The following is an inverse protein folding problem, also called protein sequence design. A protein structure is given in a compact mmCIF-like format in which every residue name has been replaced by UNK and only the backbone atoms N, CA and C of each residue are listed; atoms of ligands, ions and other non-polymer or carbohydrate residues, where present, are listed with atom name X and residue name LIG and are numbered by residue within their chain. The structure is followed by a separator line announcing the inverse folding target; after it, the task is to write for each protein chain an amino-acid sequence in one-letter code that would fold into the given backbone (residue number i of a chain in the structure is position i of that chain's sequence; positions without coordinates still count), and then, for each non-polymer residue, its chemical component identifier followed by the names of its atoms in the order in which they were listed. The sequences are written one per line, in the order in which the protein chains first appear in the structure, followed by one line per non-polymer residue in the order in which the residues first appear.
data_IF_577813733297
#
_entry.id   IF_577813733297
#
_cell.length_a   1.000
_cell.length_b   1.000
_cell.length_c   1.000
_cell.angle_alpha   90.00
_cell.angle_beta   90.00
_cell.angle_gamma   90.00
#
_symmetry.space_group_name_H-M   'P 1'
#
loop_
_entity.id
_entity.type
_entity.pdbx_description
1 polymer ?
#
# COMPACT_ATOMS: atom_id res chain seq x y z
N UNK A 1 -9.95 -18.46 -9.65
CA UNK A 1 -9.92 -17.14 -10.19
C UNK A 1 -11.00 -16.00 -10.05
N UNK A 2 -12.40 -16.22 -10.18
CA UNK A 2 -13.23 -15.14 -9.90
C UNK A 2 -12.78 -14.25 -7.86
N UNK A 3 -12.09 -14.91 -7.37
CA UNK A 3 -11.61 -14.70 -5.69
C UNK A 3 -10.52 -13.90 -6.45
N UNK A 4 -9.41 -14.02 -6.97
CA UNK A 4 -8.30 -13.14 -7.60
C UNK A 4 -8.73 -12.29 -8.46
N UNK A 5 -9.75 -12.07 -9.33
CA UNK A 5 -9.74 -11.03 -10.21
C UNK A 5 -10.41 -9.86 -9.32
N UNK A 6 -11.51 -10.35 -8.28
CA UNK A 6 -11.75 -8.93 -7.21
C UNK A 6 -11.13 -8.42 -6.60
N UNK A 7 -10.15 -9.85 -6.23
CA UNK A 7 -8.59 -9.28 -5.03
C UNK A 7 -8.27 -7.96 -5.95
N UNK A 8 -8.36 -8.41 -7.26
CA UNK A 8 -6.92 -7.46 -8.29
C UNK A 8 -7.78 -6.00 -8.40
N UNK A 9 -8.93 -6.51 -8.50
CA UNK A 9 -9.95 -4.97 -8.82
C UNK A 9 -9.93 -4.34 -7.69
N UNK A 10 -10.06 -4.31 -6.01
CA UNK A 10 -10.44 -4.64 -5.03
C UNK A 10 -9.19 -3.46 -4.40
N UNK A 11 -7.72 -4.44 -4.60
CA UNK A 11 -6.58 -3.60 -4.06
C UNK A 11 -6.34 -2.18 -4.51
N UNK A 12 -6.01 -2.03 -5.67
CA UNK A 12 -5.62 -0.69 -6.25
C UNK A 12 -6.93 0.78 -5.85
N UNK A 13 -7.80 0.17 -5.29
CA UNK A 13 -8.64 1.08 -4.82
C UNK A 13 -8.49 1.36 -3.43
N UNK A 14 -8.14 0.98 -2.68
CA UNK A 14 -7.48 0.99 -1.88
C UNK A 14 -6.42 2.32 -1.66
N UNK A 15 -5.33 1.63 -2.46
CA UNK A 15 -3.75 2.18 -2.42
C UNK A 15 -4.19 4.06 -2.97
N UNK A 16 -5.33 4.34 -3.49
CA UNK A 16 -5.63 5.62 -3.91
C UNK A 16 -6.41 6.37 -2.98
N UNK A 17 -6.35 5.85 -2.22
CA UNK A 17 -6.91 6.84 -0.79
C UNK A 17 -5.86 6.42 0.41
N UNK A 18 -5.17 5.66 0.15
CA UNK A 18 -4.27 5.26 1.11
C UNK A 18 -3.34 6.39 1.61
N UNK A 19 -3.17 7.27 0.72
CA UNK A 19 -2.33 8.62 1.19
C UNK A 19 -3.13 9.51 2.45
N UNK A 20 -4.36 9.35 2.18
CA UNK A 20 -5.27 10.11 3.33
C UNK A 20 -5.61 9.21 4.65
N UNK A 21 -5.55 7.52 4.31
CA UNK A 21 -6.48 6.82 5.54
C UNK A 21 -5.11 7.28 6.35
N UNK A 22 -3.77 6.74 6.15
CA UNK A 22 -2.64 6.57 7.07
C UNK A 22 -2.07 7.41 7.17
N UNK A 23 -2.05 8.27 6.36
CA UNK A 23 -1.37 10.00 6.72
C UNK A 23 -2.31 10.51 7.44
N UNK A 24 -3.93 10.32 8.16
CA UNK A 24 -4.72 10.84 9.21
C UNK A 24 -4.75 10.21 10.19
N UNK A 25 -4.04 10.94 11.56
CA UNK A 25 -4.46 9.97 12.70
C UNK A 25 -6.18 9.42 13.20
N UNK A 26 -6.94 9.88 12.59
CA UNK A 26 -8.27 9.21 12.79
C UNK A 26 -8.58 8.01 11.88
N UNK A 27 -7.79 8.26 11.01
CA UNK A 27 -8.04 7.13 10.07
C UNK A 27 -7.03 5.79 10.33
N UNK A 28 -6.23 6.06 10.58
CA UNK A 28 -4.79 5.59 10.52
C UNK A 28 -4.50 3.86 10.97
N UNK A 29 -5.74 3.81 11.89
CA UNK A 29 -5.39 2.39 12.82
C UNK A 29 -6.72 1.51 11.46
N UNK A 30 -7.23 2.65 10.36
CA UNK A 30 -7.78 1.36 9.20
C UNK A 30 -6.65 1.29 8.01
N UNK A 31 -5.67 1.94 7.76
CA UNK A 31 -4.48 1.44 7.06
C UNK A 31 -4.00 -0.05 7.63
N UNK A 32 -3.50 0.28 9.39
CA UNK A 32 -2.81 -1.02 9.90
C UNK A 32 -3.39 -2.07 10.06
N UNK A 33 -5.07 -2.12 9.58
CA UNK A 33 -5.47 -3.58 9.74
C UNK A 33 -6.05 -3.77 8.52
N UNK A 34 -5.99 -2.98 7.17
CA UNK A 34 -6.11 -2.93 6.08
C UNK A 34 -4.89 -3.36 4.72
N UNK A 35 -4.00 -2.65 5.47
CA UNK A 35 -2.94 -2.79 4.29
C UNK A 35 -2.01 -2.91 4.83
N UNK A 36 -0.99 -1.98 6.20
CA UNK A 36 0.23 -1.62 6.54
C UNK A 36 0.30 -2.41 7.66
N UNK A 37 -0.18 -3.03 8.56
CA UNK A 37 0.25 -3.78 9.48
C UNK A 37 0.75 -5.33 9.28
N UNK A 38 1.54 -5.66 10.04
CA UNK A 38 2.20 -6.82 10.13
C UNK A 38 1.75 -7.84 10.86
N UNK A 39 2.18 -9.07 10.93
CA UNK A 39 1.88 -10.00 11.71
C UNK A 39 2.91 -10.15 12.47
N UNK A 40 1.80 -10.26 13.99
CA UNK A 40 3.09 -11.14 15.10
C UNK A 40 4.07 -11.90 15.16
N UNK A 41 3.99 -12.99 14.32
CA UNK A 41 5.39 -13.34 13.74
C UNK A 41 6.46 -12.39 13.33
N UNK A 42 6.16 -11.51 12.11
CA UNK A 42 7.04 -11.32 11.41
C UNK A 42 7.33 -10.01 12.09
N UNK A 43 6.55 -8.91 12.58
CA UNK A 43 6.97 -7.54 13.09
C UNK A 43 6.13 -7.83 14.46
N UNK A 44 6.55 -8.09 15.87
CA UNK A 44 5.36 -7.54 17.07
C UNK A 44 4.97 -6.50 17.28
N UNK A 45 5.86 -5.61 17.11
CA UNK A 45 6.11 -4.16 17.70
C UNK A 45 4.55 -3.23 16.67
N UNK A 46 4.89 -3.78 15.45
CA UNK A 46 3.73 -3.14 14.44
C UNK A 46 3.10 -4.14 13.87
N UNK A 47 2.50 -5.01 15.06
CA UNK A 47 1.58 -6.22 14.38
C UNK A 47 0.14 -5.67 14.50
N UNK A 48 -0.41 -5.96 13.59
CA UNK A 48 -2.24 -6.02 13.65
C UNK A 48 -2.95 -6.10 14.66
N UNK A 49 -3.87 -4.79 15.13
CA UNK A 49 -4.46 -4.78 16.05
C UNK A 49 -5.63 -5.91 17.10
N UNK A 50 -6.02 -7.35 15.60
CA UNK A 50 -6.89 -8.00 15.51
C UNK A 50 -6.23 -9.37 15.89
N UNK A 51 -7.30 -10.52 16.21
CA UNK A 51 -7.12 -11.71 16.04
C UNK A 51 -7.84 -12.43 14.86
N UNK A 52 -7.80 -13.33 13.95
CA UNK A 52 -8.99 -13.38 12.91
C UNK A 52 -9.74 -14.92 13.65
N UNK A 53 -10.47 -14.99 13.64
CA UNK A 53 -11.75 -16.05 13.81
C UNK A 53 -12.16 -16.76 12.65
N UNK A 54 -11.74 -18.03 12.32
CA UNK A 54 -12.04 -18.46 10.92
C UNK A 54 -13.45 -19.46 11.59
N UNK A 55 -14.05 -19.94 10.34
CA UNK A 55 -15.60 -20.55 10.58
C UNK A 55 -15.48 -21.81 10.93
N UNK A 56 -14.44 -22.66 11.41
CA UNK A 56 -14.10 -23.74 12.10
C UNK A 56 -13.93 -23.61 13.27
N UNK A 57 -13.94 -22.19 14.06
CA UNK A 57 -13.74 -21.99 15.15
C UNK A 57 -12.06 -21.41 15.91
N UNK A 58 -11.03 -22.16 14.50
CA UNK A 58 -9.71 -21.73 15.11
C UNK A 58 -9.66 -20.36 15.10
N UNK A 59 -8.29 -19.79 15.26
CA UNK A 59 -8.21 -18.34 15.28
C UNK A 59 -6.49 -18.28 15.29
N UNK A 60 -6.59 -17.63 14.27
CA UNK A 60 -4.99 -16.62 14.16
C UNK A 60 -4.68 -15.50 14.86
N UNK A 61 -3.99 -15.57 15.26
CA UNK A 61 -3.80 -14.19 16.55
C UNK A 61 -2.37 -13.84 15.41
N UNK A 62 -3.02 -12.42 15.53
CA UNK A 62 -2.57 -11.50 14.34
C UNK A 62 -1.57 -11.69 13.47
N UNK A 63 -2.80 -12.26 12.16
CA UNK A 63 -2.17 -13.02 11.25
C UNK A 63 -1.42 -11.97 10.28
N UNK A 64 -1.53 -10.34 10.10
CA UNK A 64 -1.05 -9.51 9.27
C UNK A 64 -2.07 -8.92 9.11
N UNK A 65 -2.35 -7.82 7.77
CA UNK A 65 -3.24 -6.69 7.18
C UNK A 65 -4.17 -7.63 6.31
N UNK A 66 -5.30 -7.34 6.13
CA UNK A 66 -6.30 -8.11 5.53
C UNK A 66 -6.08 -8.15 3.64
N UNK A 67 -5.23 -7.32 3.70
CA UNK A 67 -5.24 -7.47 2.20
C UNK A 67 -3.81 -8.18 1.77
N UNK A 68 -2.85 -8.45 2.97
CA UNK A 68 -1.96 -9.61 2.83
C UNK A 68 -2.10 -11.32 3.10
N UNK A 69 -3.02 -11.19 4.07
CA UNK A 69 -4.02 -12.43 4.48
C UNK A 69 -4.64 -12.97 3.62
N UNK A 70 -5.27 -11.91 2.53
CA UNK A 70 -6.30 -12.22 1.44
C UNK A 70 -5.29 -12.86 0.14
N UNK A 71 -3.97 -12.35 0.06
CA UNK A 71 -3.22 -12.04 -0.81
C UNK A 71 -2.36 -13.11 -0.73
N UNK A 72 -2.14 -13.87 0.42
CA UNK A 72 -1.23 -14.86 0.26
C UNK A 72 -2.05 -15.92 0.71
N UNK A 73 -3.16 -15.69 1.13
CA UNK A 73 -4.25 -17.12 0.60
C UNK A 73 -4.54 -17.49 -0.47
N UNK A 74 -4.61 -16.36 -1.74
CA UNK A 74 -5.13 -16.64 -2.76
C UNK A 74 -4.13 -16.97 -3.91
N UNK A 75 -3.19 -16.97 -3.33
CA UNK A 75 -1.39 -16.94 -4.94
C UNK A 75 -0.94 -17.90 -3.60
N UNK A 76 -0.85 -18.74 -2.48
CA UNK A 76 -0.10 -19.87 -1.49
C UNK A 76 1.26 -19.28 -1.27
N UNK A 77 1.54 -17.70 -0.91
CA UNK A 77 2.41 -17.66 -0.56
C UNK A 77 2.69 -17.73 0.78
N UNK A 78 2.16 -18.11 1.45
CA UNK A 78 1.90 -18.30 2.58
C UNK A 78 1.39 -19.92 3.21
N UNK A 79 2.32 -20.69 3.22
CA UNK A 79 1.79 -22.33 3.47
C UNK A 79 0.82 -22.46 4.59
N UNK A 80 0.78 -22.06 6.04
CA UNK A 80 -0.26 -22.02 6.40
C UNK A 80 -1.86 -21.41 6.07
N UNK A 81 -1.95 -20.73 5.08
CA UNK A 81 -3.12 -20.47 4.51
C UNK A 81 -3.59 -21.69 3.15
N UNK A 82 -3.02 -22.49 3.15
CA UNK A 82 -3.56 -23.46 2.03
C UNK A 82 -3.40 -24.49 2.76
N UNK A 83 -4.24 -25.24 1.88
CA UNK A 83 -4.71 -26.34 2.37
C UNK A 83 -3.25 -27.83 1.85
N UNK A 84 -2.52 -28.13 3.07
CA UNK A 84 -1.89 -29.35 2.49
C UNK A 84 -2.03 -30.02 1.74
N UNK A 85 -0.91 -30.53 1.13
CA UNK A 85 -0.96 -31.97 0.47
C UNK A 85 -1.68 -32.44 -0.28
N UNK A 86 -1.75 -31.00 -1.13
CA UNK A 86 -2.98 -30.94 -2.42
C UNK A 86 -1.84 -30.72 -3.66
N UNK A 87 -1.71 -31.28 -4.56
CA UNK A 87 -1.25 -31.19 -5.96
C UNK A 87 -2.14 -30.28 -6.66
N UNK A 88 -2.24 -28.90 -6.90
CA UNK A 88 -2.81 -28.13 -7.24
C UNK A 88 -2.15 -27.76 -8.56
N UNK A 89 -2.40 -28.60 -9.70
CA UNK A 89 -2.23 -28.53 -11.18
C UNK A 89 -3.37 -28.23 -11.92
N UNK A 90 -3.91 -26.68 -11.78
CA UNK A 90 -5.09 -26.27 -11.76
C UNK A 90 -4.94 -25.87 -13.85
N UNK A 91 -3.86 -25.55 -14.27
CA UNK A 91 -3.78 -25.62 -15.54
C UNK A 91 -3.77 -26.97 -16.61
N UNK A 92 -3.11 -28.24 -16.02
CA UNK A 92 -2.93 -29.25 -16.38
C UNK A 92 -1.81 -29.60 -17.04
N UNK A 93 -0.48 -28.56 -16.63
CA UNK A 93 0.38 -28.68 -17.72
C UNK A 93 1.51 -29.67 -16.98
N UNK A 94 1.23 -29.99 -15.71
CA UNK A 94 1.71 -30.86 -15.52
C UNK A 94 3.28 -30.87 -14.16
N UNK A 95 2.78 -29.43 -14.17
CA UNK A 95 3.63 -28.30 -13.20
C UNK A 95 2.76 -28.31 -12.28
N UNK A 96 3.42 -27.10 -10.80
CA UNK A 96 2.38 -26.82 -10.44
C UNK A 96 3.30 -25.17 -10.37
N UNK A 97 2.49 -24.56 -11.00
CA UNK A 97 2.92 -23.14 -11.54
C UNK A 97 2.42 -21.81 -10.11
N UNK A 98 3.29 -20.68 -10.31
CA UNK A 98 2.75 -19.66 -9.49
C UNK A 98 1.37 -19.51 -9.03
N UNK A 99 1.08 -19.52 -7.81
CA UNK A 99 -0.32 -19.00 -7.52
C UNK A 99 -0.91 -20.57 -7.63
N UNK A 100 -0.76 -21.83 -8.05
CA UNK A 100 -1.12 -22.97 -8.20
C UNK A 100 -0.72 -23.35 -6.43
N UNK A 101 -1.71 -23.01 -5.86
CA UNK A 101 -1.86 -23.93 -4.67
C UNK A 101 -3.44 -23.47 -4.14
N UNK A 102 -4.36 -24.54 -3.18
CA UNK A 102 -5.56 -24.49 -3.09
C UNK A 102 -5.38 -23.65 -1.71
N UNK A 103 -6.22 -22.54 -1.52
CA UNK A 103 -6.44 -21.69 -0.51
C UNK A 103 -7.36 -22.74 0.33
N UNK A 104 -7.04 -22.39 2.06
CA UNK A 104 -7.88 -23.04 3.07
C UNK A 104 -9.19 -21.84 2.91
N UNK A 105 -10.18 -22.29 2.82
CA UNK A 105 -11.41 -21.91 2.58
C UNK A 105 -11.82 -20.99 3.73
N UNK A 106 -11.80 -21.50 5.14
CA UNK A 106 -11.86 -20.98 6.46
C UNK A 106 -11.29 -19.86 6.71
N UNK A 107 -9.55 -19.33 6.14
CA UNK A 107 -9.09 -18.55 5.94
C UNK A 107 -9.70 -17.69 4.71
N UNK A 108 -9.50 -17.80 3.48
CA UNK A 108 -10.20 -16.81 2.92
C UNK A 108 -11.42 -16.46 2.85
N UNK A 109 -12.38 -16.89 3.71
CA UNK A 109 -13.78 -16.65 4.02
C UNK A 109 -13.67 -15.57 5.49
N UNK A 110 -13.06 -15.92 6.34
CA UNK A 110 -12.78 -15.40 7.43
C UNK A 110 -11.99 -13.84 7.15
N UNK A 111 -11.01 -13.77 6.58
CA UNK A 111 -10.19 -12.91 5.66
C UNK A 111 -10.78 -12.20 4.94
N UNK A 112 -11.56 -12.60 3.56
CA UNK A 112 -12.74 -11.38 2.89
C UNK A 112 -13.82 -10.99 3.60
N UNK A 113 -14.50 -11.81 4.46
CA UNK A 113 -15.49 -11.34 5.41
C UNK A 113 -15.33 -10.00 6.51
N UNK A 114 -13.72 -10.10 7.04
CA UNK A 114 -13.29 -9.28 7.88
C UNK A 114 -12.88 -7.82 7.11
N UNK A 115 -12.11 -7.92 5.69
CA UNK A 115 -11.58 -6.61 4.96
C UNK A 115 -13.17 -6.29 4.38
N UNK A 116 -13.93 -6.81 4.09
CA UNK A 116 -15.71 -6.43 3.64
C UNK A 116 -15.93 -5.27 4.92
N UNK A 117 -16.04 -5.82 6.18
CA UNK A 117 -16.18 -4.97 7.87
C UNK A 117 -15.36 -3.94 7.49
N UNK A 118 -14.19 -3.88 7.75
CA UNK A 118 -13.57 -2.71 7.93
C UNK A 118 -13.35 -1.74 6.79
N UNK A 119 -13.74 -2.09 5.49
CA UNK A 119 -13.84 -1.09 3.96
C UNK A 119 -15.20 -0.75 4.41
N UNK A 120 -15.76 -1.21 5.21
CA UNK A 120 -17.50 -0.87 5.34
C UNK A 120 -17.62 0.11 6.81
N UNK A 121 -16.43 -0.38 7.83
CA UNK A 121 -16.32 1.13 8.96
C UNK A 121 -15.80 2.28 8.68
N UNK A 122 -14.37 1.87 7.24
CA UNK A 122 -13.84 2.81 7.31
C UNK A 122 -14.36 4.08 6.25
N UNK A 123 -15.85 3.54 5.22
CA UNK A 123 -16.57 4.17 4.95
C UNK A 123 -17.27 5.29 5.43
N UNK A 124 -17.43 4.59 6.97
CA UNK A 124 -18.61 5.23 7.86
C UNK A 124 -17.91 6.24 8.39
N UNK A 125 -16.34 5.50 8.76
CA UNK A 125 -16.15 6.47 9.73
C UNK A 125 -15.52 8.47 8.80
N UNK A 126 -15.00 8.28 7.31
CA UNK A 126 -14.66 9.03 6.06
C UNK A 126 -16.16 9.94 6.17
N UNK A 127 -17.11 9.48 6.02
CA UNK A 127 -18.32 9.91 5.52
C UNK A 127 -18.93 11.20 6.98
N UNK A 128 -18.26 10.53 7.85
CA UNK A 128 -18.28 11.85 9.38
C UNK A 128 -17.21 12.18 9.69
N UNK A 129 -16.22 11.82 8.93
CA UNK A 129 -14.69 12.96 9.07
C UNK A 129 -15.20 14.30 8.46
N UNK A 130 -14.29 14.92 9.30
CA UNK A 130 -14.24 16.60 9.23
C UNK A 130 -13.01 16.94 8.38
N UNK A 131 -12.42 17.08 7.47
CA UNK A 131 -11.00 16.48 7.19
C UNK A 131 -10.60 18.49 7.48
N UNK A 132 -9.44 18.89 8.52
CA UNK A 132 -8.75 19.92 8.55
C UNK A 132 -7.62 20.24 7.55
N UNK A 133 -6.69 21.27 7.26
CA UNK A 133 -5.59 21.47 6.43
C UNK A 133 -4.64 21.06 7.64
N UNK A 134 -4.62 20.62 8.41
CA UNK A 134 -3.80 20.50 9.57
C UNK A 134 -3.39 18.62 9.11
N UNK A 135 -4.80 18.05 9.24
CA UNK A 135 -4.50 16.56 8.90
C UNK A 135 -4.42 16.54 6.83
N UNK A 136 -4.95 17.28 6.29
CA UNK A 136 -4.56 17.53 4.78
C UNK A 136 -2.90 17.56 5.03
N UNK A 137 -2.35 18.29 5.41
CA UNK A 137 -0.67 18.95 5.13
C UNK A 137 0.09 17.55 6.34
N UNK A 138 -0.56 16.99 7.17
CA UNK A 138 0.07 15.92 7.62
C UNK A 138 0.15 14.57 6.72
N UNK A 139 -1.22 14.10 6.12
CA UNK A 139 -0.92 13.32 5.30
C UNK A 139 -0.16 13.48 4.08
N UNK A 140 0.29 14.78 3.12
CA UNK A 140 1.48 15.17 2.14
C UNK A 140 2.82 14.86 3.35
N UNK A 141 2.61 15.40 4.19
CA UNK A 141 4.73 15.15 5.10
C UNK A 141 4.72 14.04 5.48
N UNK A 142 3.90 13.06 6.02
CA UNK A 142 3.92 11.74 6.60
C UNK A 142 4.19 10.71 5.35
N UNK A 143 3.40 10.88 4.24
CA UNK A 143 3.07 9.89 3.73
C UNK A 143 3.65 9.92 1.87
N UNK A 144 4.23 10.31 1.78
CA UNK A 144 5.20 11.66 0.19
C UNK A 144 7.01 11.05 0.84
N UNK A 145 7.07 11.12 1.84
CA UNK A 145 8.98 10.28 2.04
C UNK A 145 8.93 9.08 2.30
N UNK A 146 8.05 8.04 2.24
CA UNK A 146 7.73 6.44 2.63
C UNK A 146 8.94 5.77 1.00
N UNK A 147 9.24 6.20 0.32
CA UNK A 147 9.24 5.98 -1.10
C UNK A 147 10.56 5.07 -1.03
N UNK A 148 11.61 5.04 0.20
CA UNK A 148 12.56 4.01 0.11
C UNK A 148 12.14 2.95 0.89
N UNK A 149 10.90 2.72 1.54
CA UNK A 149 10.19 1.42 2.22
C UNK A 149 9.36 0.93 1.11
N UNK A 150 8.46 2.04 0.20
CA UNK A 150 7.94 1.16 -0.91
C UNK A 150 8.92 0.54 -2.30
N UNK A 151 10.09 1.20 -2.57
CA UNK A 151 11.00 1.03 -3.32
C UNK A 151 11.77 -0.39 -2.85
N UNK A 152 12.15 -0.18 -1.04
CA UNK A 152 12.40 -2.10 -0.80
C UNK A 152 11.21 -3.32 -1.24
N UNK A 153 9.97 -2.87 -0.63
CA UNK A 153 9.06 -4.03 -0.72
C UNK A 153 8.95 -4.58 -2.53
N UNK A 154 9.18 -3.06 -3.03
CA UNK A 154 9.81 -3.51 -4.67
C UNK A 154 10.10 -4.49 -5.06
N UNK A 155 11.66 -4.01 -4.53
CA UNK A 155 13.18 -5.06 -4.75
C UNK A 155 12.49 -5.96 -3.77
N UNK A 156 11.98 -6.63 -2.99
CA UNK A 156 12.09 -7.81 -2.18
C UNK A 156 11.08 -8.76 -3.02
N UNK A 157 10.13 -8.03 -3.79
CA UNK A 157 8.64 -8.85 -4.08
C UNK A 157 9.16 -9.38 -5.40
N UNK A 158 8.28 -10.57 -6.05
CA UNK A 158 8.88 -10.78 -6.67
C UNK A 158 8.59 -10.66 -8.27
N UNK A 159 8.39 -9.22 -8.50
CA UNK A 159 8.54 -8.84 -9.75
C UNK A 159 9.86 -8.40 -9.73
N UNK A 160 10.83 -8.22 -8.98
CA UNK A 160 12.49 -8.46 -8.75
C UNK A 160 13.00 -9.02 -8.80
N UNK A 161 12.69 -9.54 -7.95
CA UNK A 161 13.54 -11.15 -6.89
C UNK A 161 13.28 -12.25 -7.33
N UNK A 162 12.01 -12.06 -8.64
CA UNK A 162 11.03 -13.26 -9.16
C UNK A 162 10.95 -14.81 -8.52
N UNK A 163 11.40 -15.53 -8.69
CA UNK A 163 11.23 -16.70 -7.48
C UNK A 163 11.91 -17.16 -6.39
N UNK A 164 13.24 -15.88 -6.59
CA UNK A 164 13.67 -16.31 -4.98
C UNK A 164 13.10 -14.96 -4.43
N UNK A 165 11.93 -14.62 -4.42
CA UNK A 165 11.31 -13.88 -3.34
C UNK A 165 10.66 -14.81 -2.24
N UNK A 166 10.46 -14.15 -1.07
CA UNK A 166 9.97 -14.84 -0.17
C UNK A 166 8.96 -14.11 0.38
N UNK A 167 8.67 -12.58 -0.01
CA UNK A 167 7.45 -11.61 -0.08
C UNK A 167 6.47 -12.63 0.17
N UNK A 168 5.30 -12.27 1.27
CA UNK A 168 3.74 -12.68 0.97
C UNK A 168 3.40 -12.29 0.53
N UNK A 169 3.69 -10.74 0.47
CA UNK A 169 2.82 -9.87 -0.13
C UNK A 169 3.56 -9.63 -1.63
N UNK A 170 3.10 -8.33 -2.42
CA UNK A 170 2.96 -7.72 -3.65
C UNK A 170 3.41 -9.02 -4.48
N UNK A 171 3.07 -10.06 -4.49
CA UNK A 171 3.33 -11.02 -5.79
C UNK A 171 1.87 -11.08 -6.77
N UNK A 172 0.99 -10.43 -6.69
CA UNK A 172 -0.05 -10.38 -7.75
C UNK A 172 -0.14 -9.15 -8.15
N UNK A 173 0.14 -8.05 -7.08
CA UNK A 173 0.79 -6.37 -8.01
C UNK A 173 1.69 -6.21 -7.84
N UNK A 174 2.02 -5.23 -8.85
CA UNK A 174 3.63 -4.14 -8.24
C UNK A 174 3.23 -3.16 -7.57
N UNK A 175 4.22 -3.46 -6.48
CA UNK A 175 4.37 -1.79 -5.35
C UNK A 175 4.63 -0.47 -6.26
N UNK A 176 5.11 -0.63 -7.59
CA UNK A 176 4.73 0.60 -8.30
C UNK A 176 3.46 1.20 -8.47
N UNK A 177 2.75 0.28 -9.16
CA UNK A 177 1.60 0.73 -9.52
C UNK A 177 0.64 1.32 -7.86
N UNK A 178 1.39 0.47 -6.66
CA UNK A 178 0.11 1.16 -5.48
C UNK A 178 1.17 2.57 -5.58
N UNK A 179 2.21 2.76 -5.83
CA UNK A 179 3.30 3.95 -5.33
C UNK A 179 2.55 5.46 -6.27
N UNK A 180 2.16 4.82 -7.59
CA UNK A 180 1.51 5.20 -8.60
C UNK A 180 0.37 5.87 -8.03
N UNK A 181 -0.68 5.10 -7.09
CA UNK A 181 -2.29 5.29 -6.83
C UNK A 181 -2.26 6.28 -5.67
N UNK A 182 -1.21 5.76 -4.40
CA UNK A 182 -0.96 6.76 -3.27
C UNK A 182 -0.29 8.05 -3.82
N UNK A 183 0.46 8.59 -4.41
CA UNK A 183 1.14 9.51 -5.19
C UNK A 183 0.07 10.58 -6.01
N UNK A 184 -0.97 10.09 -6.94
CA UNK A 184 -2.04 10.56 -7.36
C UNK A 184 -3.52 10.82 -6.17
N UNK A 185 -3.69 10.05 -5.25
CA UNK A 185 -4.25 10.28 -4.05
C UNK A 185 -3.59 11.78 -3.50
N UNK A 186 -2.45 11.80 -3.26
CA UNK A 186 -1.95 13.01 -2.58
C UNK A 186 -1.74 14.17 -3.41
N UNK A 187 -1.66 14.03 -4.54
CA UNK A 187 -1.70 15.17 -5.35
C UNK A 187 -3.57 15.73 -5.57
N UNK A 188 -4.21 14.79 -5.32
CA UNK A 188 -5.38 15.22 -4.91
C UNK A 188 -5.67 16.14 -3.97
N UNK A 189 -5.15 15.93 -2.67
CA UNK A 189 -5.18 16.59 -1.26
C UNK A 189 -4.48 17.59 -1.80
N UNK A 190 -3.48 17.66 -2.37
CA UNK A 190 -2.74 18.70 -2.39
C UNK A 190 -3.25 20.28 -2.98
N UNK A 191 -3.91 19.70 -4.17
CA UNK A 191 -5.00 20.94 -5.00
C UNK A 191 -5.49 20.99 -3.84
N UNK A 192 -6.58 20.65 -3.10
CA UNK A 192 -7.66 20.83 -1.86
C UNK A 192 -6.84 21.94 -1.29
N UNK A 193 -5.54 22.06 -0.70
CA UNK A 193 -5.35 22.55 0.03
C UNK A 193 -3.99 24.02 -0.54
N UNK A 194 -3.59 23.70 -1.96
CA UNK A 194 -3.54 24.17 -2.43
C UNK A 194 -3.49 26.05 -2.84
N UNK A 195 -4.88 26.71 -2.72
CA UNK A 195 -5.11 27.98 -2.66
C UNK A 195 -4.68 28.74 -1.02
N UNK A 196 -3.96 27.66 -0.41
CA UNK A 196 -3.61 27.90 0.90
C UNK A 196 -2.31 28.23 1.29
N UNK A 197 -1.73 27.45 0.50
CA UNK A 197 -0.46 27.48 -0.10
C UNK A 197 0.25 28.98 -1.44
N UNK A 198 -1.02 29.11 -2.53
CA UNK A 198 -0.59 30.24 -2.75
C UNK A 198 -0.69 31.60 -2.34
N UNK A 199 -1.54 32.04 -0.96
CA UNK A 199 -1.77 32.63 -0.56
C UNK A 199 -0.42 33.36 0.18
N UNK A 200 0.17 32.16 0.20
CA UNK A 200 1.74 32.54 1.04
C UNK A 200 2.64 32.55 0.00
N UNK A 201 2.88 31.87 -1.02
CA UNK A 201 4.21 31.86 -2.27
C UNK A 201 3.69 31.51 -2.86
N UNK A 202 2.72 31.88 -4.58
CA UNK A 202 2.31 30.79 -5.37
C UNK A 202 3.64 30.91 -6.22
N UNK A 203 4.33 31.15 -5.98
CA UNK A 203 5.69 30.47 -6.82
C UNK A 203 6.28 29.08 -6.21
N UNK A 204 6.34 29.11 -4.73
CA UNK A 204 6.45 28.38 -3.83
C UNK A 204 5.42 26.62 -4.31
N UNK A 205 4.25 27.00 -4.41
CA UNK A 205 2.86 26.54 -4.38
C UNK A 205 2.99 25.77 -5.55
N UNK A 206 3.09 26.45 -6.84
CA UNK A 206 3.62 25.53 -8.05
C UNK A 206 5.06 24.90 -8.37
N UNK A 207 5.73 25.19 -7.56
CA UNK A 207 6.95 24.22 -7.85
C UNK A 207 6.53 22.88 -6.42
N UNK A 208 5.69 22.83 -5.56
CA UNK A 208 5.43 21.94 -4.91
C UNK A 208 4.63 21.39 -5.58
N UNK A 209 3.40 21.38 -6.45
CA UNK A 209 2.63 20.70 -7.68
C UNK A 209 3.42 20.04 -8.22
N UNK A 210 4.46 20.68 -8.90
CA UNK A 210 5.35 20.49 -10.21
C UNK A 210 6.06 19.27 -9.57
N UNK A 211 6.31 19.41 -8.47
CA UNK A 211 7.51 18.26 -7.71
C UNK A 211 6.50 17.07 -7.43
N UNK A 212 5.41 17.24 -7.19
CA UNK A 212 4.69 16.08 -6.81
C UNK A 212 4.10 14.85 -7.77
N UNK A 213 3.74 16.35 -9.00
CA UNK A 213 3.47 15.28 -10.74
C UNK A 213 4.52 15.00 -11.22
N UNK A 214 5.97 15.25 -10.64
CA UNK A 214 7.35 14.69 -10.94
C UNK A 214 7.63 13.15 -10.39
N UNK A 215 7.68 13.06 -9.13
CA UNK A 215 7.88 12.29 -8.33
C UNK A 215 6.99 10.74 -9.15
N UNK A 216 5.34 11.22 -8.82
CA UNK A 216 4.31 10.51 -9.61
C UNK A 216 4.86 10.06 -11.40
N UNK A 217 5.33 10.94 -12.08
CA UNK A 217 5.65 10.69 -13.25
C UNK A 217 6.98 9.71 -12.97
N UNK A 218 7.58 10.12 -12.23
CA UNK A 218 9.06 8.98 -12.61
C UNK A 218 8.88 7.54 -11.97
N UNK A 219 7.57 7.07 -11.10
CA UNK A 219 7.32 5.86 -10.65
C UNK A 219 6.74 5.31 -12.00
N UNK A 220 6.10 6.10 -11.95
CA UNK A 220 4.60 5.79 -13.48
C UNK A 220 5.60 5.48 -14.79
N UNK A 221 7.08 6.00 -14.69
CA UNK A 221 7.33 5.69 -16.24
C UNK A 221 8.63 4.67 -15.76
N UNK A 222 8.80 3.94 -14.20
CA UNK A 222 9.45 2.47 -13.90
C UNK A 222 8.43 1.59 -14.24
N UNK A 223 7.14 2.11 -13.60
CA UNK A 223 5.92 0.91 -14.13
C UNK A 223 6.10 0.35 -15.43
N UNK A 224 5.71 1.64 -15.81
CA UNK A 224 5.77 1.44 -17.39
C UNK A 224 6.64 0.90 -18.39
N UNK A 225 8.08 1.06 -18.20
CA UNK A 225 8.96 -0.44 -18.08
C UNK A 225 9.38 -1.09 -17.90
N UNK A 226 8.69 -1.88 -16.61
CA UNK A 226 8.03 -2.89 -15.96
C UNK A 226 7.24 -3.63 -16.89
N UNK A 227 6.14 -3.37 -16.62
CA UNK A 227 5.01 -3.60 -18.14
C UNK A 227 5.85 -4.11 -19.42
N UNK A 228 6.45 -3.54 -19.67
CA UNK A 228 6.78 -3.45 -21.19
C UNK A 228 7.68 -4.53 -21.15
N UNK A 229 8.10 -5.27 -19.94
CA UNK A 229 9.08 -6.64 -19.68
C UNK A 229 10.47 -6.45 -19.37
N UNK A 230 11.28 -4.93 -18.94
CA UNK A 230 12.25 -4.81 -18.21
C UNK A 230 12.01 -5.23 -17.03
N UNK A 231 12.91 -6.39 -16.45
CA UNK A 231 13.34 -6.96 -15.50
C UNK A 231 14.78 -5.82 -14.62
N UNK A 232 14.41 -5.45 -13.76
CA UNK A 232 15.02 -4.55 -12.71
C UNK A 232 16.39 -5.72 -11.72
N UNK A 233 16.73 -5.25 -11.62
CA UNK A 233 17.78 -5.84 -10.83
C UNK A 233 17.70 -5.29 -9.22
N UNK A 234 17.94 -5.94 -7.82
CA UNK A 234 17.69 -5.10 -6.71
C UNK A 234 18.89 -3.67 -6.60
N UNK A 235 19.85 -4.06 -7.34
CA UNK A 235 20.58 -2.75 -7.31
C UNK A 235 19.92 -1.57 -8.05
N UNK A 236 19.33 -1.76 -9.12
CA UNK A 236 18.53 -0.85 -9.78
C UNK A 236 17.58 -0.07 -9.26
N UNK A 237 16.94 -1.19 -8.56
CA UNK A 237 15.27 -1.13 -7.34
C UNK A 237 16.24 -0.03 -6.19
N UNK A 238 17.56 -0.47 -5.53
CA UNK A 238 17.58 0.44 -4.52
C UNK A 238 18.35 1.85 -5.23
N UNK A 239 18.56 1.56 -6.33
CA UNK A 239 19.09 3.01 -6.89
C UNK A 239 17.60 3.92 -6.76
N UNK A 240 16.93 3.43 -7.96
CA UNK A 240 15.55 4.10 -8.23
C UNK A 240 14.76 4.71 -6.98
N UNK A 241 14.99 3.87 -5.88
CA UNK A 241 14.47 4.17 -4.78
C UNK A 241 14.79 5.41 -4.01
N UNK A 242 16.54 5.41 -3.66
CA UNK A 242 16.80 6.54 -3.54
C UNK A 242 16.78 7.77 -4.06
N UNK A 243 16.49 7.71 -5.46
CA UNK A 243 16.15 8.91 -5.96
C UNK A 243 14.71 9.11 -5.81
N UNK A 244 13.86 8.86 -6.27
CA UNK A 244 12.25 8.72 -5.76
C UNK A 244 12.48 9.31 -4.04
N UNK A 245 12.86 8.69 -3.20
CA UNK A 245 13.17 9.08 -1.67
C UNK A 245 13.53 10.86 -1.98
N UNK A 246 15.18 11.31 -2.74
CA UNK A 246 15.35 12.70 -2.32
C UNK A 246 14.19 13.28 -3.88
N UNK A 247 13.46 12.68 -4.08
CA UNK A 247 12.51 13.68 -4.92
C UNK A 247 11.45 13.89 -3.65
N UNK A 248 10.80 13.46 -3.22
CA UNK A 248 10.55 13.36 -1.91
C UNK A 248 10.60 14.11 -0.92
N UNK A 249 11.78 14.10 -0.47
CA UNK A 249 11.70 14.85 0.69
C UNK A 249 12.39 15.94 0.44
N UNK A 250 12.68 16.49 -0.76
CA UNK A 250 12.67 18.04 -1.11
C UNK A 250 11.17 18.52 -1.63
N UNK A 251 10.15 17.81 -1.75
CA UNK A 251 8.80 17.97 -2.05
C UNK A 251 7.94 18.34 -0.87
N UNK A 252 8.57 17.49 0.14
CA UNK A 252 8.11 17.50 1.57
C UNK A 252 8.41 18.60 2.33
N UNK A 253 9.93 18.93 2.07
CA UNK A 253 10.78 19.98 2.98
C UNK A 253 9.68 21.71 2.18
N UNK A 254 9.05 20.91 1.04
CA UNK A 254 8.51 22.78 0.49
C UNK A 254 7.07 22.57 1.59
N UNK A 255 6.31 21.60 1.23
CA UNK A 255 4.70 21.69 1.96
C UNK A 255 5.24 22.04 3.31
N UNK A 256 6.38 21.40 4.29
CA UNK A 256 6.31 21.75 5.38
C UNK A 256 6.41 23.30 5.71
N UNK A 257 7.99 24.15 4.75
CA UNK A 257 7.98 25.07 5.22
C UNK A 257 7.05 26.37 4.74
N UNK A 258 5.60 25.83 3.56
CA UNK A 258 4.76 26.56 3.47
C UNK A 258 3.55 26.31 4.86
N UNK A 259 3.29 24.82 5.43
CA UNK A 259 2.55 24.87 6.79
C UNK A 259 3.02 25.59 7.88
N UNK A 260 4.15 25.50 8.10
CA UNK A 260 4.86 26.68 9.27
C UNK A 260 4.62 27.81 8.93
N UNK A 261 4.48 28.73 7.72
CA UNK A 261 4.44 30.01 7.24
C UNK A 261 3.05 30.60 7.68
N UNK A 262 2.11 29.08 7.27
CA UNK A 262 -0.04 29.32 7.61
C UNK A 262 0.09 28.91 8.92
N UNK A 263 1.50 28.81 10.23
CA UNK A 263 1.12 28.22 11.19
C UNK A 263 -0.10 27.44 11.41
N UNK A 264 0.01 26.25 10.28
CA UNK A 264 -0.18 24.62 10.44
C UNK A 264 0.60 23.70 10.93
N UNK A 265 -0.03 23.18 12.39
CA UNK A 265 0.56 22.05 12.83
C UNK A 265 0.54 20.99 12.15
N UNK A 266 1.60 20.24 11.52
CA UNK A 266 1.89 18.87 11.40
C UNK A 266 1.62 17.64 12.47
N UNK A 267 1.03 16.57 12.72
CA UNK A 267 1.40 15.80 13.68
C UNK A 267 2.42 14.84 13.54
N UNK A 268 2.94 14.53 14.42
CA UNK A 268 4.46 13.70 14.33
C UNK A 268 3.56 12.12 14.42
#
# INVERSE_FOLDING_TARGET
DAARAAWIEASPLYEKMEGIVAGTPALAEFDVILDAGASAADDPENAVPFDLTLPNGQVLAKPGNLFGVTESTLWGTYADYTVADVTADFNGNGAVDFGESLPDANVLKAGADALHSYASDLIAAAQTWSPTPSEAFTALVVMIPTMNEYFGSWRDSRFVAGEQSTQRDFVAISRLADMQDILGGLEVVYAQVQPLADAVDSEQSAQIATGLSNLRDFVSDIYHQEQDGKRFSAEEADLLGAEAQNRATNVTGQISQVAAQLNISIAD
#
